data_IF_975189220288
#
_entry.id   IF_975189220288
#
_cell.length_a   1.000
_cell.length_b   1.000
_cell.length_c   1.000
_cell.angle_alpha   90.00
_cell.angle_beta   90.00
_cell.angle_gamma   90.00
#
_symmetry.space_group_name_H-M   'P 1'
#
loop_
_entity.id
_entity.type
_entity.pdbx_description
1 polymer ?
#
# COMPACT_ATOMS: atom_id res chain seq x y z
N UNK A 1 2.29 -27.54 -30.59
CA UNK A 1 2.59 -28.49 -29.69
C UNK A 1 2.52 -26.78 -28.68
N UNK A 2 1.41 -26.55 -28.07
CA UNK A 2 1.89 -25.66 -26.96
C UNK A 2 2.08 -26.35 -25.54
N UNK A 3 3.22 -26.02 -25.18
CA UNK A 3 3.81 -26.28 -23.91
C UNK A 3 2.87 -26.37 -22.96
N UNK A 4 2.51 -26.85 -21.73
CA UNK A 4 1.35 -26.72 -20.84
C UNK A 4 2.28 -26.43 -20.01
N UNK A 5 2.93 -24.75 -19.26
CA UNK A 5 3.61 -23.90 -18.74
C UNK A 5 2.85 -24.66 -17.35
N UNK A 6 3.50 -25.74 -16.63
CA UNK A 6 3.29 -25.86 -15.18
C UNK A 6 4.05 -25.68 -14.50
N UNK A 7 3.82 -23.87 -13.93
CA UNK A 7 4.90 -23.34 -12.73
C UNK A 7 5.43 -24.08 -11.58
N UNK A 8 6.95 -24.48 -11.52
CA UNK A 8 7.01 -25.67 -10.12
C UNK A 8 7.03 -24.22 -9.13
N UNK A 9 6.65 -24.69 -8.01
CA UNK A 9 6.36 -24.33 -5.97
C UNK A 9 7.43 -22.77 -6.03
N UNK A 10 8.57 -23.42 -6.90
CA UNK A 10 9.77 -22.45 -6.71
C UNK A 10 10.20 -20.87 -8.13
N UNK A 11 9.29 -21.00 -8.63
CA UNK A 11 9.30 -19.81 -9.84
C UNK A 11 8.27 -19.15 -9.16
N UNK A 12 7.11 -19.30 -8.55
CA UNK A 12 6.28 -18.10 -7.90
C UNK A 12 7.07 -17.01 -6.83
N UNK A 13 8.34 -17.79 -5.80
CA UNK A 13 8.57 -16.90 -5.02
C UNK A 13 9.38 -16.08 -6.11
N UNK A 14 10.13 -16.30 -7.05
CA UNK A 14 11.15 -15.02 -7.69
C UNK A 14 10.31 -14.14 -7.45
N UNK A 15 8.93 -14.01 -8.43
CA UNK A 15 7.61 -12.75 -8.26
C UNK A 15 7.43 -11.78 -7.22
N UNK A 16 8.09 -12.59 -6.09
CA UNK A 16 7.31 -11.92 -4.83
C UNK A 16 8.47 -10.58 -4.52
N UNK A 17 8.26 -9.09 -4.87
CA UNK A 17 9.10 -8.36 -4.98
C UNK A 17 8.04 -7.44 -3.66
N UNK A 18 9.60 -6.48 -2.91
CA UNK A 18 8.96 -5.42 -2.35
C UNK A 18 7.48 -4.83 -2.96
N UNK A 19 8.11 -4.09 -4.36
CA UNK A 19 7.32 -3.47 -5.09
C UNK A 19 6.00 -4.04 -5.48
N UNK A 20 5.98 -5.66 -5.84
CA UNK A 20 4.79 -6.12 -6.09
C UNK A 20 3.80 -6.74 -4.65
N UNK A 21 4.37 -6.65 -3.63
CA UNK A 21 3.58 -6.63 -2.41
C UNK A 21 3.16 -5.32 -1.80
N UNK A 22 3.73 -4.26 -2.50
CA UNK A 22 3.12 -2.62 -2.26
C UNK A 22 2.26 -2.56 -3.09
N UNK A 23 2.28 -2.95 -4.17
CA UNK A 23 1.03 -2.63 -5.04
C UNK A 23 -0.39 -3.46 -5.10
N UNK A 24 0.04 -5.35 -4.58
CA UNK A 24 -0.98 -5.54 -4.10
C UNK A 24 -2.10 -4.97 -2.74
N UNK A 25 -0.71 -4.63 -1.78
CA UNK A 25 -1.54 -4.63 -0.44
C UNK A 25 -2.37 -2.80 -0.47
N UNK A 26 -1.56 -2.38 -1.45
CA UNK A 26 -2.15 -0.86 -1.61
C UNK A 26 -4.02 -0.76 -1.95
N UNK A 27 -4.38 -0.19 -1.61
CA UNK A 27 -5.63 0.42 -1.59
C UNK A 27 -6.07 0.93 -3.10
N UNK A 28 -5.71 0.06 -3.75
CA UNK A 28 -6.05 0.25 -5.52
C UNK A 28 -6.09 1.61 -5.90
N UNK A 29 -7.33 2.25 -5.26
CA UNK A 29 -7.62 3.94 -5.32
C UNK A 29 -7.04 5.19 -4.17
N UNK A 30 -6.41 4.44 -3.30
CA UNK A 30 -5.84 5.81 -2.82
C UNK A 30 -4.53 5.80 -2.64
N UNK A 31 -3.49 6.59 -2.41
CA UNK A 31 -2.08 7.09 -2.56
C UNK A 31 -1.59 6.50 -1.20
N UNK A 32 -0.38 6.82 -0.90
CA UNK A 32 0.26 6.32 0.24
C UNK A 32 0.18 7.60 1.28
N UNK A 33 -0.70 7.09 2.62
CA UNK A 33 -0.25 8.05 3.68
C UNK A 33 0.75 8.60 3.48
N UNK A 34 0.87 10.13 3.68
CA UNK A 34 1.77 11.29 4.07
C UNK A 34 1.62 11.76 5.24
N UNK A 35 0.77 11.97 6.02
CA UNK A 35 0.60 12.27 7.20
C UNK A 35 -0.53 11.32 7.89
N UNK A 36 -0.36 10.89 9.27
CA UNK A 36 -0.68 9.65 10.37
C UNK A 36 -1.00 10.63 11.63
N UNK A 37 -2.39 11.36 11.77
CA UNK A 37 -2.54 11.41 13.01
C UNK A 37 -3.03 10.75 13.68
N UNK A 38 -2.56 10.48 14.99
CA UNK A 38 -3.13 9.36 15.90
C UNK A 38 -3.45 10.82 17.09
N UNK A 39 -4.40 10.17 18.21
CA UNK A 39 -5.07 10.54 19.23
C UNK A 39 -5.15 9.82 20.09
N UNK A 40 -5.48 9.89 21.67
CA UNK A 40 -5.68 9.62 22.84
C UNK A 40 -4.39 9.32 23.26
N UNK A 41 -3.49 10.10 23.01
CA UNK A 41 -1.76 10.07 23.62
C UNK A 41 -1.10 8.21 23.05
N UNK A 42 -1.47 7.78 22.72
CA UNK A 42 -1.09 6.03 22.29
C UNK A 42 0.27 7.12 21.39
N UNK A 43 1.29 5.77 21.69
CA UNK A 43 2.47 6.02 21.29
C UNK A 43 2.90 4.25 20.45
N UNK A 44 1.89 4.09 19.18
CA UNK A 44 1.94 3.08 18.98
C UNK A 44 1.06 3.28 17.34
N UNK A 45 0.88 2.19 16.44
CA UNK A 45 0.43 1.94 15.11
C UNK A 45 -0.88 1.52 15.61
N UNK A 46 -0.81 0.19 16.25
CA UNK A 46 -2.18 -0.54 16.80
C UNK A 46 -2.42 -1.47 14.89
N UNK A 47 -1.13 -1.97 14.65
CA UNK A 47 -1.33 -2.85 13.08
C UNK A 47 -2.09 -1.77 12.30
N UNK A 48 -2.19 -0.86 12.00
CA UNK A 48 -3.28 0.62 11.02
C UNK A 48 -2.04 0.89 10.28
N UNK A 49 -2.53 0.36 8.85
CA UNK A 49 -1.45 1.21 7.67
C UNK A 49 0.06 0.72 7.97
N UNK A 50 0.68 -0.21 8.67
CA UNK A 50 2.03 -0.37 8.74
C UNK A 50 3.08 -0.01 7.64
N UNK A 51 2.46 -0.55 6.32
CA UNK A 51 3.23 -0.53 4.74
C UNK A 51 2.98 1.13 4.22
N UNK A 52 2.21 1.03 4.63
CA UNK A 52 1.27 2.60 3.81
C UNK A 52 1.74 3.65 4.28
N UNK A 53 1.53 3.46 5.66
CA UNK A 53 2.56 4.58 6.58
C UNK A 53 4.26 4.91 6.52
N UNK A 54 4.97 3.79 5.72
CA UNK A 54 6.19 3.40 5.58
C UNK A 54 7.15 5.11 5.57
N UNK A 55 6.56 5.84 4.93
CA UNK A 55 7.05 7.80 4.87
C UNK A 55 6.11 8.69 5.56
N UNK A 56 5.19 8.26 6.07
CA UNK A 56 4.16 9.22 6.52
C UNK A 56 5.11 9.83 7.77
N UNK A 57 4.35 11.03 8.03
CA UNK A 57 4.82 12.15 9.13
C UNK A 57 3.47 11.66 10.65
N UNK A 58 4.09 11.34 11.10
CA UNK A 58 3.74 10.36 12.27
C UNK A 58 3.39 11.75 13.28
N UNK A 59 1.92 12.49 13.74
CA UNK A 59 1.05 13.26 14.61
C UNK A 59 0.92 12.67 15.53
N UNK A 60 1.06 12.68 16.97
CA UNK A 60 0.79 12.02 17.98
C UNK A 60 0.47 12.78 19.21
N UNK A 61 -1.36 13.23 19.07
CA UNK A 61 -1.90 13.87 20.00
C UNK A 61 -2.29 13.24 20.84
N UNK A 62 -2.36 13.58 21.97
CA UNK A 62 -2.98 13.31 23.45
C UNK A 62 -4.66 13.65 23.68
N UNK A 63 -5.20 14.28 23.13
CA UNK A 63 -6.71 14.41 22.94
C UNK A 63 -7.18 13.14 22.14
N UNK A 64 -8.40 12.85 23.00
CA UNK A 64 -9.33 11.78 22.43
C UNK A 64 -9.56 11.67 20.83
N UNK A 65 -10.05 10.94 20.26
CA UNK A 65 -10.63 11.41 18.93
C UNK A 65 -11.68 12.21 18.78
N UNK A 66 -12.88 12.45 20.04
CA UNK A 66 -14.19 13.35 19.84
C UNK A 66 -14.15 14.51 20.00
N UNK A 67 -12.35 14.56 20.57
CA UNK A 67 -12.02 16.24 21.06
C UNK A 67 -11.04 16.81 20.13
N UNK A 68 -10.40 15.98 18.96
CA UNK A 68 -9.85 16.31 17.88
C UNK A 68 -10.41 17.73 17.33
N UNK A 69 -10.05 18.93 17.12
CA UNK A 69 -10.78 19.99 16.36
C UNK A 69 -9.79 20.20 15.62
N UNK A 70 -10.04 20.96 14.68
CA UNK A 70 -9.02 22.50 13.31
C UNK A 70 -8.04 22.74 14.02
N UNK A 71 -7.77 23.15 15.25
CA UNK A 71 -6.75 23.76 15.87
C UNK A 71 -5.64 22.45 15.94
N UNK A 72 -5.58 21.17 16.19
CA UNK A 72 -5.09 20.00 16.27
C UNK A 72 -4.47 19.34 14.48
N UNK A 73 -5.40 19.84 13.78
CA UNK A 73 -5.40 19.05 12.73
C UNK A 73 -4.22 20.49 11.29
N UNK A 74 -4.83 21.56 11.90
CA UNK A 74 -3.23 22.39 11.29
C UNK A 74 -2.08 22.44 12.08
N UNK A 75 -2.09 22.08 13.11
CA UNK A 75 -0.90 21.65 14.53
C UNK A 75 0.08 20.47 12.82
N UNK A 76 -0.96 19.41 13.30
CA UNK A 76 -0.31 18.30 12.32
C UNK A 76 -0.11 18.56 11.05
N UNK A 77 -0.49 19.30 10.04
CA UNK A 77 -0.48 19.55 8.51
C UNK A 77 1.13 21.09 8.64
N UNK A 78 0.99 21.79 9.56
CA UNK A 78 2.36 22.28 9.70
C UNK A 78 3.90 21.45 10.44
N UNK A 79 3.45 20.52 11.07
CA UNK A 79 4.60 19.70 11.49
C UNK A 79 5.18 18.70 10.26
N UNK A 80 3.78 18.65 9.58
CA UNK A 80 4.08 17.99 8.05
C UNK A 80 4.88 18.29 7.01
N UNK A 81 4.52 19.83 7.18
CA UNK A 81 5.43 20.68 5.87
C UNK A 81 6.79 20.89 6.37
N UNK A 82 6.87 21.05 7.85
CA UNK A 82 8.09 21.30 8.29
C UNK A 82 9.10 20.62 8.19
N UNK A 83 8.83 19.19 8.15
CA UNK A 83 9.61 17.84 8.26
C UNK A 83 9.43 16.85 6.67
N UNK A 84 8.37 18.14 5.62
CA UNK A 84 8.21 17.42 4.60
C UNK A 84 9.92 17.08 3.10
N UNK A 85 11.04 18.15 3.71
CA UNK A 85 12.41 17.78 3.09
C UNK A 85 13.31 16.95 3.57
N UNK A 86 13.14 16.40 5.23
CA UNK A 86 13.75 15.27 5.70
C UNK A 86 12.90 14.03 4.84
N UNK A 87 11.81 14.11 4.81
CA UNK A 87 10.82 12.64 3.95
C UNK A 87 11.18 12.48 2.92
N UNK A 88 10.92 13.55 2.18
CA UNK A 88 11.55 13.58 0.47
C UNK A 88 13.36 12.81 0.40
N UNK A 89 14.15 13.19 1.47
CA UNK A 89 15.49 13.06 1.22
C UNK A 89 15.00 11.33 1.62
N UNK A 90 14.88 10.96 2.60
CA UNK A 90 14.31 10.05 2.73
C UNK A 90 13.90 9.04 1.84
N UNK A 91 12.49 9.45 0.86
CA UNK A 91 12.51 8.51 -0.13
C UNK A 91 12.92 8.37 -1.45
N UNK A 92 13.39 9.56 -1.37
CA UNK A 92 14.81 9.19 -2.55
C UNK A 92 15.71 8.65 -2.20
N UNK A 93 16.15 8.36 -1.19
CA UNK A 93 17.51 7.54 -0.84
C UNK A 93 17.07 6.38 -0.74
N UNK A 94 15.85 5.98 -0.15
CA UNK A 94 15.26 4.63 -0.24
C UNK A 94 14.96 3.97 -1.54
N UNK A 95 14.40 5.02 -2.59
CA UNK A 95 14.01 4.97 -4.13
C UNK A 95 15.87 4.15 -4.62
N UNK A 96 16.67 4.68 -4.62
CA UNK A 96 17.78 4.97 -5.33
C UNK A 96 18.08 3.36 -4.73
N UNK A 97 18.44 3.11 -3.22
CA UNK A 97 18.73 1.99 -2.24
C UNK A 97 18.16 0.27 -3.16
N UNK A 98 16.87 0.96 -3.36
CA UNK A 98 15.50 0.26 -4.46
C UNK A 98 16.39 -0.29 -5.54
N UNK A 99 16.68 0.43 -5.93
CA UNK A 99 16.96 0.60 -7.79
C UNK A 99 18.59 -0.46 -7.87
N UNK A 100 18.98 -0.22 -6.60
CA UNK A 100 20.69 -1.05 -6.71
C UNK A 100 20.45 -2.43 -6.42
N UNK A 101 19.66 -2.81 -5.66
CA UNK A 101 19.21 -4.29 -5.32
C UNK A 101 18.19 -5.07 -6.04
N UNK A 102 17.48 -4.43 -6.80
CA UNK A 102 16.02 -4.81 -7.79
C UNK A 102 17.42 -4.66 -9.01
N UNK A 103 17.45 -6.13 -9.19
CA UNK A 103 18.39 -6.50 -10.35
C UNK A 103 17.14 -6.67 -11.77
N UNK A 104 17.62 -5.45 -12.45
CA UNK A 104 16.49 -5.25 -13.44
C UNK A 104 15.43 -6.35 -13.95
N UNK A 105 14.38 -6.21 -13.82
CA UNK A 105 13.00 -6.73 -13.67
C UNK A 105 13.02 -7.51 -14.95
N UNK A 106 13.28 -9.16 -14.89
CA UNK A 106 12.55 -9.68 -15.78
C UNK A 106 11.35 -9.35 -16.38
N UNK A 107 11.60 -9.28 -17.70
CA UNK A 107 9.68 -8.80 -18.55
C UNK A 107 8.97 -9.18 -18.43
N UNK A 108 9.29 -10.56 -18.29
CA UNK A 108 8.08 -11.73 -17.94
C UNK A 108 8.21 -12.03 -16.42
N UNK A 109 8.40 -12.01 -15.61
CA UNK A 109 8.26 -11.36 -13.97
C UNK A 109 7.12 -10.13 -14.00
N UNK A 110 7.14 -9.05 -14.66
CA UNK A 110 6.46 -7.92 -14.48
C UNK A 110 5.20 -8.28 -15.30
N UNK A 111 5.37 -9.01 -16.36
CA UNK A 111 3.78 -9.63 -17.08
C UNK A 111 2.86 -10.66 -16.32
N UNK A 112 3.61 -11.27 -15.58
CA UNK A 112 3.19 -12.51 -14.85
C UNK A 112 2.46 -11.56 -13.26
N UNK A 113 2.95 -10.63 -12.51
CA UNK A 113 2.67 -9.64 -11.57
C UNK A 113 1.60 -8.98 -12.26
N UNK A 114 1.65 -8.34 -13.59
CA UNK A 114 0.39 -7.77 -13.82
C UNK A 114 -0.86 -8.49 -14.21
N UNK A 115 -0.50 -9.36 -14.48
CA UNK A 115 -1.83 -10.95 -15.09
C UNK A 115 -2.10 -11.01 -13.49
N UNK A 116 -1.79 -11.15 -12.30
CA UNK A 116 -2.08 -11.77 -11.49
C UNK A 116 -2.93 -10.44 -10.62
N UNK A 117 -2.26 -9.29 -10.44
CA UNK A 117 -3.00 -7.93 -10.28
C UNK A 117 -4.45 -7.66 -10.94
N UNK A 118 -4.43 -8.21 -12.05
CA UNK A 118 -5.78 -7.87 -13.03
C UNK A 118 -6.72 -9.04 -12.62
N UNK A 119 -6.33 -10.09 -11.98
CA UNK A 119 -6.87 -10.76 -11.75
C UNK A 119 -7.71 -11.03 -10.30
N UNK A 120 -6.58 -10.14 -9.63
CA UNK A 120 -7.17 -10.33 -8.17
C UNK A 120 -8.29 -9.35 -8.18
N UNK A 121 -8.23 -8.16 -8.97
CA UNK A 121 -9.02 -6.80 -9.21
C UNK A 121 -10.41 -7.40 -9.71
N UNK A 122 -10.09 -8.12 -10.61
CA UNK A 122 -11.33 -8.73 -11.01
C UNK A 122 -12.57 -9.65 -10.56
N UNK A 123 -11.43 -9.99 -9.61
CA UNK A 123 -12.40 -11.28 -8.19
C UNK A 123 -12.92 -10.55 -7.42
N UNK A 124 -11.97 -9.37 -7.00
CA UNK A 124 -12.61 -8.55 -5.81
C UNK A 124 -14.13 -7.68 -6.25
N UNK A 125 -13.97 -7.36 -7.52
CA UNK A 125 -15.23 -6.60 -8.01
C UNK A 125 -16.38 -8.01 -8.34
N UNK A 126 -16.05 -8.94 -8.74
CA UNK A 126 -16.96 -10.31 -8.51
C UNK A 126 -17.58 -10.57 -7.34
N UNK A 127 -16.61 -10.67 -6.32
CA UNK A 127 -16.94 -10.84 -4.58
C UNK A 127 -17.69 -9.54 -3.98
N UNK A 128 -17.52 -8.28 -4.58
CA UNK A 128 -18.25 -7.11 -4.07
C UNK A 128 -19.44 -7.56 -4.72
N UNK A 129 -20.04 -7.43 -6.09
CA UNK A 129 -21.27 -7.71 -6.38
C UNK A 129 -22.26 -8.44 -6.19
N UNK A 130 -21.42 -9.96 -5.61
CA UNK A 130 -21.84 -10.94 -5.24
C UNK A 130 -22.38 -10.78 -3.74
N UNK A 131 -21.71 -9.91 -3.27
CA UNK A 131 -21.93 -9.65 -1.65
C UNK A 131 -23.24 -8.49 -1.60
N UNK A 132 -23.26 -7.76 -2.66
CA UNK A 132 -24.53 -7.02 -2.74
C UNK A 132 -25.60 -7.51 -3.43
N UNK A 133 -25.29 -8.87 -3.92
CA UNK A 133 -26.51 -9.35 -3.98
C UNK A 133 -27.16 -8.85 -5.36
N UNK A 134 -26.26 -7.88 -6.71
CA UNK A 134 -26.18 -7.69 -7.76
C UNK A 134 -26.27 -8.76 -9.06
N UNK A 135 -25.82 -10.05 -8.68
CA UNK A 135 -25.49 -11.53 -9.27
C UNK A 135 -26.85 -12.60 -8.80
N UNK A 136 -27.75 -11.77 -7.71
CA UNK A 136 -28.67 -12.57 -8.41
C UNK A 136 -29.94 -12.66 -9.15
N UNK A 137 -29.85 -12.51 -10.25
CA UNK A 137 -30.50 -12.38 -11.48
C UNK A 137 -30.14 -13.18 -12.30
N UNK A 138 -30.26 -14.46 -12.14
CA UNK A 138 -30.33 -15.62 -13.17
C UNK A 138 -31.85 -16.46 -12.84
N UNK A 139 -33.07 -15.87 -12.78
CA UNK A 139 -34.09 -17.10 -13.36
C UNK A 139 -34.61 -17.24 -14.74
#
# INVERSE_FOLDING_TARGET
MQSQYTPTKWHVLRDLTAAFLDEYVSLTECPPAELLLRSAGDQRFSDFEVLQCNYAHLHLGSKKWPAVGFGDWLRAMIEFQLNWPAIEAVKEKHAKMTSYGSGRSDPEQVIRQRKFLRHVHAANILNMERLAGLHNGVM
#
